data_IF_141784939305
#
_entry.id   IF_141784939305
#
_cell.length_a   1.000
_cell.length_b   1.000
_cell.length_c   1.000
_cell.angle_alpha   90.00
_cell.angle_beta   90.00
_cell.angle_gamma   90.00
#
_symmetry.space_group_name_H-M   'P 1'
#
loop_
_entity.id
_entity.type
_entity.pdbx_description
1 polymer ?
#
# COMPACT_ATOMS: atom_id res chain seq x y z
N UNK A 1 45.83 21.87 9.67
CA UNK A 1 45.49 23.29 8.69
C UNK A 1 45.71 21.98 7.73
N UNK A 2 44.46 22.62 6.80
CA UNK A 2 43.31 22.92 6.84
C UNK A 2 42.66 21.51 6.14
N UNK A 3 41.25 21.23 6.72
CA UNK A 3 40.02 21.56 7.12
C UNK A 3 39.07 22.54 5.94
N UNK A 4 38.22 21.61 5.14
CA UNK A 4 37.16 22.27 4.55
C UNK A 4 35.90 21.28 4.38
N UNK A 5 35.34 21.08 5.20
CA UNK A 5 33.76 21.48 5.53
C UNK A 5 33.25 22.38 4.50
N UNK A 6 32.14 21.79 4.07
CA UNK A 6 30.77 22.36 3.66
C UNK A 6 29.84 21.25 3.38
N UNK A 7 28.75 21.16 4.11
CA UNK A 7 27.45 20.14 4.42
C UNK A 7 26.50 20.78 3.64
N UNK A 8 25.60 19.90 3.23
CA UNK A 8 24.60 20.45 2.24
C UNK A 8 23.44 18.99 2.48
N UNK A 9 22.25 19.35 3.06
CA UNK A 9 21.26 18.13 2.66
C UNK A 9 21.49 16.82 2.74
N UNK A 10 20.55 16.69 4.30
CA UNK A 10 20.09 15.32 4.97
C UNK A 10 18.58 15.30 4.16
N UNK A 11 19.17 15.14 2.97
CA UNK A 11 17.88 14.26 2.49
C UNK A 11 17.07 13.04 2.67
N UNK A 12 16.20 12.67 3.89
CA UNK A 12 16.50 11.20 4.60
C UNK A 12 15.49 10.59 3.28
N UNK A 13 17.12 10.06 2.57
CA UNK A 13 16.89 8.89 1.95
C UNK A 13 16.78 7.79 2.61
N UNK A 14 15.52 7.85 2.79
CA UNK A 14 15.07 5.99 3.48
C UNK A 14 15.47 5.04 2.69
N UNK A 15 16.28 3.90 3.30
CA UNK A 15 17.15 3.08 2.73
C UNK A 15 15.72 2.44 1.42
N UNK A 16 16.32 2.11 0.57
CA UNK A 16 15.40 0.85 -0.50
C UNK A 16 14.89 0.20 -0.08
N UNK A 17 15.53 -0.72 1.12
CA UNK A 17 15.05 -2.17 1.63
C UNK A 17 14.06 -1.70 2.77
N UNK A 18 14.07 -0.44 3.58
CA UNK A 18 13.04 0.13 4.07
C UNK A 18 12.05 0.46 3.75
N UNK A 19 11.60 0.83 2.59
CA UNK A 19 10.64 1.56 1.74
C UNK A 19 9.94 0.03 1.57
N UNK A 20 10.85 -0.82 1.12
CA UNK A 20 10.45 -2.37 0.22
C UNK A 20 9.83 -3.07 1.42
N UNK A 21 10.35 -2.65 2.60
CA UNK A 21 9.50 -3.84 3.91
C UNK A 21 8.39 -3.91 4.06
N UNK A 22 7.64 -5.65 3.77
CA UNK A 22 6.69 -5.74 3.97
C UNK A 22 5.40 -5.13 2.94
N UNK A 23 6.07 -4.83 1.57
CA UNK A 23 6.03 -4.48 0.46
C UNK A 23 5.44 -5.65 -0.39
N UNK A 24 4.52 -6.17 -1.17
CA UNK A 24 3.86 -6.84 -2.16
C UNK A 24 5.19 -6.36 -3.40
N UNK A 25 5.66 -6.87 -4.62
CA UNK A 25 6.15 -7.04 -5.25
C UNK A 25 5.60 -6.55 -6.53
N UNK A 26 3.89 -6.40 -6.57
CA UNK A 26 3.40 -5.81 -7.24
C UNK A 26 2.60 -5.05 -7.12
N UNK A 27 2.83 -4.16 -6.02
CA UNK A 27 2.33 -3.14 -5.06
C UNK A 27 3.31 -2.12 -6.14
N UNK A 28 2.55 -0.82 -6.59
CA UNK A 28 2.75 0.71 -7.09
C UNK A 28 2.72 1.66 -5.53
N UNK A 29 3.46 2.31 -5.90
CA UNK A 29 3.42 3.53 -4.66
C UNK A 29 4.11 4.83 -4.88
N UNK A 30 4.28 5.86 -4.64
CA UNK A 30 4.93 7.13 -4.81
C UNK A 30 6.37 7.04 -3.79
N UNK A 31 7.15 8.07 -3.99
CA UNK A 31 8.10 8.39 -3.59
C UNK A 31 7.65 9.96 -2.72
N UNK A 32 7.11 10.56 -3.53
CA UNK A 32 6.37 12.00 -2.68
C UNK A 32 5.13 12.21 -3.57
N UNK A 33 4.44 12.71 -2.87
CA UNK A 33 3.19 13.27 -3.06
C UNK A 33 3.21 14.66 -3.75
N UNK A 34 4.61 15.97 -3.82
CA UNK A 34 4.60 16.34 -3.98
C UNK A 34 5.09 16.97 -5.96
N UNK A 35 4.45 16.90 -6.97
CA UNK A 35 4.67 16.73 -8.32
C UNK A 35 3.86 16.61 -8.92
N UNK A 36 4.44 15.49 -10.34
CA UNK A 36 3.34 15.13 -11.09
C UNK A 36 3.02 13.44 -11.04
N UNK A 37 1.18 13.71 -10.62
CA UNK A 37 0.97 12.07 -10.10
C UNK A 37 0.99 10.95 -11.32
N UNK A 38 1.62 11.11 -12.19
CA UNK A 38 2.41 10.38 -13.20
C UNK A 38 3.21 9.10 -12.82
N UNK A 39 4.10 9.45 -12.02
CA UNK A 39 5.21 8.71 -11.51
C UNK A 39 4.81 7.94 -10.38
N UNK A 40 5.38 6.22 -10.43
CA UNK A 40 5.46 5.87 -9.31
C UNK A 40 6.02 4.46 -9.55
N UNK A 41 6.76 3.99 -8.48
CA UNK A 41 7.71 2.53 -7.94
C UNK A 41 7.07 1.37 -7.13
N UNK A 42 7.36 0.46 -7.92
CA UNK A 42 7.77 -1.27 -7.52
C UNK A 42 8.62 -1.12 -6.39
N UNK A 43 8.58 -2.44 -6.00
CA UNK A 43 9.99 -2.88 -5.01
C UNK A 43 9.99 -4.31 -6.30
N UNK A 44 10.92 -3.87 -6.51
CA UNK A 44 11.82 -5.23 -7.56
C UNK A 44 12.99 -6.41 -6.88
N UNK A 45 12.35 -7.01 -6.24
CA UNK A 45 12.98 -8.09 -5.60
C UNK A 45 14.34 -8.97 -6.72
N UNK A 46 14.01 -9.23 -7.79
CA UNK A 46 14.61 -10.17 -8.65
C UNK A 46 15.90 -9.55 -9.09
N UNK A 47 16.68 -8.51 -8.44
CA UNK A 47 17.62 -7.94 -8.65
C UNK A 47 18.78 -9.12 -8.54
N UNK A 48 19.41 -9.52 -9.63
CA UNK A 48 20.38 -10.34 -9.91
C UNK A 48 21.17 -10.55 -8.82
N UNK A 49 21.23 -9.63 -7.59
CA UNK A 49 22.50 -9.88 -6.44
C UNK A 49 21.72 -9.77 -5.17
N UNK A 50 20.41 -10.21 -5.11
CA UNK A 50 19.68 -10.45 -4.16
C UNK A 50 19.04 -9.10 -2.99
N UNK A 51 19.53 -7.94 -4.15
CA UNK A 51 19.60 -6.46 -3.57
C UNK A 51 17.99 -5.71 -4.23
N UNK A 52 17.02 -5.25 -3.42
CA UNK A 52 15.94 -4.72 -3.86
C UNK A 52 15.96 -3.62 -4.13
N UNK A 53 15.65 -2.92 -5.31
CA UNK A 53 15.46 -1.86 -6.36
C UNK A 53 14.37 -1.04 -6.59
N UNK A 54 13.93 -0.21 -6.76
CA UNK A 54 12.81 0.50 -6.71
C UNK A 54 12.35 0.12 -8.63
N UNK A 55 11.60 -0.02 -9.04
CA UNK A 55 11.15 0.10 -10.60
C UNK A 55 10.42 1.09 -10.92
N UNK A 56 10.83 1.98 -11.72
CA UNK A 56 9.84 2.85 -11.45
C UNK A 56 9.09 2.91 -12.97
N UNK A 57 7.61 3.41 -12.95
CA UNK A 57 6.96 3.54 -13.98
C UNK A 57 6.43 4.85 -14.12
N UNK A 58 5.97 5.29 -15.06
CA UNK A 58 5.57 7.02 -15.61
C UNK A 58 4.27 6.67 -16.41
N UNK A 59 3.04 7.22 -16.31
CA UNK A 59 1.84 7.01 -16.88
C UNK A 59 1.72 8.34 -18.29
N UNK A 60 1.74 7.75 -19.81
CA UNK A 60 1.52 8.47 -20.39
C UNK A 60 0.71 9.90 -20.22
N UNK A 61 0.90 10.79 -21.42
CA UNK A 61 0.31 12.02 -21.52
C UNK A 61 -1.32 12.13 -21.07
N UNK A 62 -1.40 13.26 -20.00
CA UNK A 62 -3.19 13.11 -20.09
C UNK A 62 -3.24 11.98 -19.32
N UNK A 63 -2.91 11.20 -18.73
CA UNK A 63 -3.16 10.06 -17.24
C UNK A 63 -2.22 10.59 -16.17
N UNK A 64 -2.83 10.05 -15.01
CA UNK A 64 -2.14 9.77 -13.65
C UNK A 64 -2.61 8.76 -13.18
N UNK A 65 -1.81 8.40 -11.97
CA UNK A 65 -1.64 6.96 -11.73
C UNK A 65 -2.87 6.80 -10.42
N UNK A 66 -3.79 5.98 -10.28
CA UNK A 66 -4.33 5.79 -9.65
C UNK A 66 -4.29 4.89 -8.30
N UNK A 67 -3.59 5.30 -6.97
CA UNK A 67 -3.20 4.48 -5.74
C UNK A 67 -4.07 3.30 -5.89
N UNK A 68 -5.11 3.73 -5.58
CA UNK A 68 -6.19 2.49 -4.95
C UNK A 68 -6.33 1.96 -6.28
N UNK A 69 -6.38 1.79 -7.24
CA UNK A 69 -6.92 0.89 -8.68
C UNK A 69 -5.67 0.25 -9.09
N UNK A 70 -3.87 0.90 -8.68
CA UNK A 70 -3.27 0.38 -9.11
C UNK A 70 -2.76 0.25 -10.22
N UNK A 71 -3.43 1.52 -11.45
CA UNK A 71 -3.42 1.98 -12.40
C UNK A 71 -3.24 2.93 -12.97
N UNK A 72 -2.67 3.46 -14.62
CA UNK A 72 -3.07 4.98 -14.99
C UNK A 72 -4.79 4.67 -15.27
N UNK A 73 -5.27 5.92 -15.09
CA UNK A 73 -6.36 6.53 -15.34
C UNK A 73 -6.16 7.92 -16.31
N UNK A 74 -7.61 8.77 -15.82
CA UNK A 74 -7.22 9.63 -16.55
C UNK A 74 -7.37 10.89 -15.68
N UNK A 75 -6.62 12.15 -15.56
CA UNK A 75 -5.88 12.66 -14.54
C UNK A 75 -7.58 13.63 -14.01
N UNK A 76 -8.49 13.39 -14.47
CA UNK A 76 -9.35 13.80 -14.07
C UNK A 76 -10.42 12.95 -12.97
N UNK A 77 -10.27 11.69 -13.28
CA UNK A 77 -10.78 10.34 -12.45
C UNK A 77 -9.98 10.62 -11.38
N UNK A 78 -8.35 10.46 -11.24
CA UNK A 78 -7.47 10.57 -9.98
C UNK A 78 -7.82 11.30 -8.90
N UNK A 79 -8.43 10.88 -7.80
CA UNK A 79 -8.61 11.61 -6.66
C UNK A 79 -7.75 11.58 -5.74
N UNK A 80 -6.63 10.28 -5.70
CA UNK A 80 -6.08 9.96 -4.15
C UNK A 80 -4.48 10.32 -5.13
N UNK A 81 -4.34 11.77 -5.92
CA UNK A 81 -2.94 11.86 -6.19
C UNK A 81 -1.90 12.24 -4.88
N UNK A 82 -2.39 12.46 -3.80
CA UNK A 82 -2.22 13.12 -2.32
C UNK A 82 -1.91 11.61 -2.18
N UNK A 83 -1.65 10.68 -2.11
CA UNK A 83 -1.55 9.80 -1.47
C UNK A 83 0.04 8.62 -1.90
N UNK A 84 0.28 8.35 -0.78
CA UNK A 84 2.02 7.89 -0.86
C UNK A 84 1.87 6.40 -1.48
N UNK A 85 0.58 6.23 -1.07
CA UNK A 85 0.46 4.51 -0.60
C UNK A 85 -1.21 3.37 -0.72
N UNK A 86 -1.01 2.28 -1.02
CA UNK A 86 -2.24 2.15 -1.08
C UNK A 86 -2.85 2.00 0.80
N UNK A 87 -3.80 2.33 0.71
CA UNK A 87 -4.16 2.36 2.50
C UNK A 87 -4.19 0.67 2.93
N UNK A 88 -3.45 0.29 4.02
CA UNK A 88 -3.29 -0.95 4.88
C UNK A 88 -4.71 -1.07 4.72
N UNK A 89 -5.47 -2.23 4.34
CA UNK A 89 -6.54 -2.34 5.24
C UNK A 89 -6.20 -3.76 6.14
N UNK A 90 -7.21 -3.65 6.99
CA UNK A 90 -7.34 -4.84 8.03
C UNK A 90 -8.20 -5.91 7.40
N UNK A 91 -7.32 -6.78 6.94
CA UNK A 91 -8.31 -7.94 6.86
C UNK A 91 -8.85 -9.03 7.85
N UNK A 92 -10.05 -9.79 7.67
CA UNK A 92 -10.85 -10.56 8.35
C UNK A 92 -9.86 -12.30 8.66
N UNK A 93 -10.06 -12.83 9.62
CA UNK A 93 -9.25 -14.37 9.91
C UNK A 93 -10.35 -15.05 9.84
N UNK A 94 -10.80 -15.08 8.61
CA UNK A 94 -11.13 -16.46 7.67
C UNK A 94 -10.53 -17.49 7.51
N UNK A 95 -8.90 -17.68 7.62
CA UNK A 95 -8.65 -18.67 7.28
C UNK A 95 -7.87 -19.66 8.49
N UNK A 96 -8.07 -20.03 9.23
CA UNK A 96 -7.32 -20.88 10.10
C UNK A 96 -7.57 -22.84 10.43
N UNK A 97 -6.71 -23.12 11.26
CA UNK A 97 -6.45 -24.58 11.39
C UNK A 97 -7.59 -25.14 11.80
N UNK A 98 -8.45 -24.01 13.21
CA UNK A 98 -9.02 -24.10 14.12
C UNK A 98 -10.13 -23.32 13.73
N UNK A 99 -11.80 -23.39 14.26
CA UNK A 99 -12.76 -22.49 14.36
C UNK A 99 -12.93 -21.53 15.34
N UNK A 100 -12.07 -20.47 14.82
CA UNK A 100 -12.06 -18.94 15.56
C UNK A 100 -13.66 -18.92 16.15
N UNK A 101 -14.51 -18.90 15.74
CA UNK A 101 -15.68 -18.32 15.70
C UNK A 101 -16.55 -19.54 15.82
N UNK A 102 -17.72 -19.51 16.36
CA UNK A 102 -18.75 -20.74 16.31
C UNK A 102 -19.95 -20.48 15.00
N UNK A 103 -20.50 -21.84 14.95
CA UNK A 103 -21.12 -21.83 13.24
C UNK A 103 -21.71 -20.59 13.01
N UNK A 104 -21.65 -20.07 11.68
CA UNK A 104 -22.74 -19.12 11.73
C UNK A 104 -22.07 -18.24 11.68
N UNK A 105 -21.07 -17.83 12.35
CA UNK A 105 -19.78 -16.61 12.43
C UNK A 105 -18.96 -16.64 11.75
N UNK A 106 -18.20 -15.56 11.39
CA UNK A 106 -16.60 -15.13 11.14
C UNK A 106 -16.20 -14.41 11.77
N UNK A 107 -14.40 -14.11 11.99
CA UNK A 107 -13.79 -13.28 12.70
C UNK A 107 -13.39 -12.55 12.34
N UNK A 108 -13.62 -11.00 12.21
CA UNK A 108 -12.94 -9.22 12.40
C UNK A 108 -11.73 -9.75 12.78
N UNK A 109 -10.70 -8.61 11.91
CA UNK A 109 -9.15 -8.66 12.01
C UNK A 109 -9.10 -8.62 13.37
N UNK A 110 -10.04 -7.71 14.43
CA UNK A 110 -9.42 -7.77 15.81
C UNK A 110 -9.59 -8.49 17.03
N UNK A 111 -10.95 -9.86 16.07
CA UNK A 111 -10.57 -11.23 16.63
C UNK A 111 -12.43 -11.27 16.76
N UNK A 112 -13.05 -10.42 16.88
CA UNK A 112 -14.61 -10.03 17.07
C UNK A 112 -15.46 -10.76 16.25
N UNK A 113 -16.41 -11.82 16.85
CA UNK A 113 -17.05 -12.77 15.99
C UNK A 113 -18.44 -12.15 15.82
N UNK A 114 -18.38 -11.93 14.29
CA UNK A 114 -20.06 -11.52 13.88
C UNK A 114 -20.53 -12.28 12.67
N UNK A 115 -22.07 -12.22 12.34
CA UNK A 115 -22.41 -13.04 11.84
C UNK A 115 -22.01 -12.90 10.57
N UNK A 116 -21.83 -14.04 9.49
CA UNK A 116 -21.21 -13.99 8.15
C UNK A 116 -22.41 -13.52 7.12
N UNK A 117 -23.37 -12.99 7.11
CA UNK A 117 -24.33 -12.11 6.72
C UNK A 117 -23.64 -10.48 6.68
N UNK A 118 -23.55 -10.54 7.56
CA UNK A 118 -22.38 -8.89 7.56
C UNK A 118 -21.73 -8.85 7.37
N UNK A 119 -20.57 -9.81 6.62
CA UNK A 119 -19.48 -9.50 6.16
C UNK A 119 -19.66 -9.23 4.39
N UNK A 120 -18.85 -8.17 3.95
CA UNK A 120 -18.70 -7.37 2.45
C UNK A 120 -20.80 -7.02 2.30
N UNK A 121 -21.17 -6.62 3.51
CA UNK A 121 -22.49 -6.07 2.99
C UNK A 121 -22.50 -4.32 3.33
N UNK A 122 -21.73 -3.53 2.64
CA UNK A 122 -21.83 -2.08 2.46
C UNK A 122 -21.48 -1.43 4.11
N UNK A 123 -21.51 -2.05 5.06
CA UNK A 123 -21.70 -1.32 6.21
C UNK A 123 -20.62 -2.38 7.12
N UNK A 124 -19.69 -1.29 8.45
CA UNK A 124 -18.63 -1.68 9.00
C UNK A 124 -19.38 -1.55 10.25
N UNK A 125 -19.44 -3.20 10.42
CA UNK A 125 -20.02 -3.83 11.39
C UNK A 125 -18.97 -4.30 12.79
N UNK A 126 -17.50 -4.98 12.07
CA UNK A 126 -16.14 -5.30 13.25
C UNK A 126 -16.03 -3.53 13.06
N UNK A 127 -15.48 -3.71 14.76
CA UNK A 127 -14.69 -2.48 14.84
C UNK A 127 -13.28 -1.49 14.06
N UNK A 128 -12.41 -2.50 13.59
CA UNK A 128 -11.82 -2.14 12.60
C UNK A 128 -12.07 -2.78 11.03
N UNK A 129 -13.52 -2.31 10.83
CA UNK A 129 -13.71 -2.44 8.96
C UNK A 129 -13.33 -3.86 8.38
N UNK A 130 -13.39 -4.32 9.03
CA UNK A 130 -12.46 -5.68 9.14
C UNK A 130 -13.35 -6.57 7.39
N UNK A 131 -14.69 -6.65 8.03
CA UNK A 131 -15.74 -7.34 7.50
C UNK A 131 -16.30 -6.80 6.22
N UNK A 132 -15.61 -5.51 5.65
CA UNK A 132 -15.88 -4.42 4.95
C UNK A 132 -14.45 -4.64 3.39
N UNK A 133 -13.58 -5.87 4.09
CA UNK A 133 -12.32 -5.62 3.46
C UNK A 133 -12.33 -7.00 2.61
N UNK A 134 -11.62 -6.73 1.84
CA UNK A 134 -11.30 -8.21 0.45
C UNK A 134 -9.84 -8.57 -0.01
#
# INVERSE_FOLDING_TARGET
KRQDDEGEGEEESQSVDDLCKDRPPDEYFRLTTSGDCRDVVRCDKAAENGKTRLAGVRCPNGLAFDIDRQTCDWKTNVKNCGELEKPRKVLPILKTDEPICPEGKLSCGDGECIDKELFCNDKPECKDGSDENA
#
